data_IF_813923120110
#
_entry.id   IF_813923120110
#
_cell.length_a   1.000
_cell.length_b   1.000
_cell.length_c   1.000
_cell.angle_alpha   90.00
_cell.angle_beta   90.00
_cell.angle_gamma   90.00
#
_symmetry.space_group_name_H-M   'P 1'
#
loop_
_entity.id
_entity.type
_entity.pdbx_description
1 polymer ?
#
# COMPACT_ATOMS: atom_id res chain seq x y z
N UNK A 1 13.88 -0.20 -19.94
CA UNK A 1 14.96 -1.10 -20.08
C UNK A 1 14.42 -2.19 -19.61
N UNK A 2 14.87 -2.98 -20.33
CA UNK A 2 14.62 -4.66 -20.47
C UNK A 2 15.77 -4.90 -19.69
N UNK A 3 15.38 -5.59 -18.96
CA UNK A 3 16.51 -6.31 -18.12
C UNK A 3 17.25 -7.06 -18.62
N UNK A 4 18.70 -6.64 -19.42
CA UNK A 4 19.17 -7.70 -19.56
C UNK A 4 20.42 -7.75 -19.45
N UNK A 5 21.14 -8.68 -18.41
CA UNK A 5 22.66 -9.55 -17.89
C UNK A 5 23.87 -8.73 -18.27
N UNK A 6 24.04 -7.33 -18.41
CA UNK A 6 25.37 -6.59 -18.54
C UNK A 6 26.31 -5.82 -17.19
N UNK A 7 25.51 -5.86 -16.21
CA UNK A 7 26.26 -5.16 -15.50
C UNK A 7 26.55 -6.24 -14.04
N UNK A 8 27.73 -7.23 -14.74
CA UNK A 8 28.42 -7.84 -13.59
C UNK A 8 29.84 -7.02 -14.04
N UNK A 9 30.21 -6.29 -13.18
CA UNK A 9 31.75 -5.93 -13.13
C UNK A 9 32.09 -4.20 -12.22
N UNK A 10 31.25 -4.25 -11.31
CA UNK A 10 31.51 -3.35 -10.16
C UNK A 10 31.01 -3.39 -8.80
N UNK A 11 31.75 -3.86 -7.90
CA UNK A 11 31.52 -3.34 -6.36
C UNK A 11 32.45 -4.33 -5.59
N UNK A 12 33.74 -4.64 -5.64
CA UNK A 12 34.44 -5.25 -4.66
C UNK A 12 35.28 -3.58 -3.89
N UNK A 13 34.64 -2.98 -2.84
CA UNK A 13 34.63 -2.07 -1.92
C UNK A 13 33.57 -1.95 -0.48
N UNK A 14 34.77 -2.28 0.24
CA UNK A 14 34.63 -2.68 1.82
C UNK A 14 33.78 -1.62 2.81
N UNK A 15 32.66 -1.12 1.89
CA UNK A 15 31.47 -0.69 2.91
C UNK A 15 31.26 -1.68 3.71
N UNK A 16 30.49 -1.55 4.91
CA UNK A 16 30.07 -2.40 6.11
C UNK A 16 28.72 -2.62 4.99
N UNK A 17 28.24 -3.60 4.97
CA UNK A 17 27.04 -4.19 4.32
C UNK A 17 26.16 -3.31 5.12
N UNK A 18 24.94 -2.72 4.45
CA UNK A 18 24.38 -1.71 4.67
C UNK A 18 22.92 -2.52 5.29
N UNK A 19 22.23 -2.41 6.16
CA UNK A 19 21.00 -2.62 6.85
C UNK A 19 19.39 -1.85 6.45
N UNK A 20 18.80 -2.96 5.47
CA UNK A 20 17.40 -2.42 5.49
C UNK A 20 16.81 -2.99 6.25
N UNK A 21 15.63 -1.87 6.09
CA UNK A 21 13.65 -2.27 6.68
C UNK A 21 12.80 -2.17 5.84
N UNK A 22 12.48 -3.44 5.27
CA UNK A 22 11.50 -3.10 3.90
C UNK A 22 10.06 -3.24 4.62
N UNK A 23 8.85 -2.11 4.47
CA UNK A 23 7.94 -2.01 4.93
C UNK A 23 6.74 -2.83 3.72
N UNK A 24 5.94 -3.16 3.64
CA UNK A 24 4.35 -3.32 2.88
C UNK A 24 3.87 -2.47 3.65
N UNK A 25 2.41 -1.47 2.90
CA UNK A 25 2.37 -0.10 3.10
C UNK A 25 0.67 -0.50 3.75
N UNK A 26 -0.08 -1.36 2.68
CA UNK A 26 -1.49 -1.59 3.00
C UNK A 26 -1.72 -2.40 3.94
N UNK A 27 -2.82 -2.20 4.96
CA UNK A 27 -2.59 -2.50 6.26
C UNK A 27 -1.55 -2.81 7.25
N UNK A 28 -0.18 -2.46 6.70
CA UNK A 28 1.00 -2.70 7.65
C UNK A 28 1.30 -1.14 8.17
N UNK A 29 1.63 -0.43 7.17
CA UNK A 29 2.13 1.10 7.58
C UNK A 29 0.63 1.60 8.21
N UNK A 30 -0.29 1.48 6.65
CA UNK A 30 -1.78 2.58 6.92
C UNK A 30 -2.49 1.68 6.99
N UNK A 31 -3.79 2.15 7.72
CA UNK A 31 -5.19 1.43 7.72
C UNK A 31 -5.96 1.48 6.51
N UNK A 32 -6.40 0.10 6.04
CA UNK A 32 -6.96 -0.06 4.80
C UNK A 32 -5.95 -0.01 3.80
N UNK A 33 -6.68 0.03 2.19
CA UNK A 33 -5.94 -0.25 1.18
C UNK A 33 -5.59 1.37 0.45
N UNK A 34 -4.23 1.55 0.20
CA UNK A 34 -3.89 2.75 -0.34
C UNK A 34 -4.50 2.59 -2.17
N UNK A 35 -4.60 2.05 -2.71
CA UNK A 35 -5.05 1.26 -3.88
C UNK A 35 -6.28 1.84 -3.81
N UNK A 36 -7.40 1.12 -3.22
CA UNK A 36 -8.55 1.87 -3.17
C UNK A 36 -8.94 2.76 -3.11
N UNK A 37 -8.52 3.80 -1.61
CA UNK A 37 -8.34 5.22 -1.44
C UNK A 37 -8.36 6.36 -3.07
N UNK A 38 -7.45 5.43 -3.79
CA UNK A 38 -6.82 6.06 -4.89
C UNK A 38 -7.74 5.83 -6.16
N UNK A 39 -8.27 5.13 -6.43
CA UNK A 39 -9.42 4.34 -7.21
C UNK A 39 -10.83 5.03 -6.69
N UNK A 40 -11.37 5.47 -5.20
CA UNK A 40 -12.42 5.94 -4.91
C UNK A 40 -12.43 7.74 -5.37
N UNK A 41 -11.37 8.09 -5.26
CA UNK A 41 -11.01 9.72 -6.03
C UNK A 41 -10.68 9.55 -7.43
N UNK A 42 -10.18 8.90 -7.92
CA UNK A 42 -10.07 8.54 -9.52
C UNK A 42 -11.68 8.90 -10.34
N UNK A 43 -12.25 7.66 -9.70
CA UNK A 43 -13.71 7.49 -9.72
C UNK A 43 -14.48 9.10 -9.60
N UNK A 44 -14.11 10.04 -8.35
CA UNK A 44 -14.74 11.16 -8.59
C UNK A 44 -14.82 12.11 -9.50
N UNK A 45 -13.20 12.05 -10.05
CA UNK A 45 -12.85 12.94 -10.77
C UNK A 45 -13.19 12.34 -12.08
N UNK A 46 -13.99 11.22 -12.69
CA UNK A 46 -14.58 10.37 -13.43
C UNK A 46 -13.25 9.80 -14.95
N UNK A 47 -11.87 9.63 -13.82
CA UNK A 47 -11.35 8.59 -14.40
C UNK A 47 -11.51 7.35 -14.62
N UNK A 48 -11.73 7.01 -13.31
CA UNK A 48 -12.31 5.66 -13.45
C UNK A 48 -13.84 5.51 -13.29
N UNK A 49 -14.67 4.74 -14.24
CA UNK A 49 -15.62 4.57 -14.46
C UNK A 49 -16.41 3.36 -12.98
N UNK A 50 -18.07 3.42 -13.03
CA UNK A 50 -18.56 3.02 -11.91
C UNK A 50 -18.33 1.06 -12.32
N UNK A 51 -18.55 1.25 -13.60
CA UNK A 51 -17.84 -0.35 -14.22
C UNK A 51 -16.98 -0.96 -13.83
N UNK A 52 -15.77 -0.19 -13.57
CA UNK A 52 -14.41 -0.19 -13.29
C UNK A 52 -14.61 -0.81 -11.59
N UNK A 53 -15.02 0.19 -10.65
CA UNK A 53 -15.15 0.13 -9.44
C UNK A 53 -15.87 -1.28 -9.07
N UNK A 54 -17.07 -1.79 -9.80
CA UNK A 54 -17.88 -2.72 -10.21
C UNK A 54 -16.95 -4.03 -9.75
N UNK A 55 -16.17 -3.85 -11.09
CA UNK A 55 -15.37 -4.98 -11.22
C UNK A 55 -13.87 -5.28 -10.60
N UNK A 56 -13.37 -3.95 -9.49
CA UNK A 56 -12.49 -4.27 -8.87
C UNK A 56 -13.05 -5.02 -7.54
N UNK A 57 -14.35 -4.14 -7.47
CA UNK A 57 -14.86 -4.97 -5.89
C UNK A 57 -15.48 -6.45 -6.31
N UNK A 58 -15.40 -6.67 -7.62
CA UNK A 58 -16.09 -8.86 -7.71
C UNK A 58 -14.35 -9.40 -7.24
N UNK A 59 -14.00 -8.53 -8.20
CA UNK A 59 -12.17 -9.30 -7.75
C UNK A 59 -11.76 -9.37 -6.68
N UNK A 60 -12.41 -8.35 -5.86
CA UNK A 60 -11.93 -8.44 -4.22
C UNK A 60 -12.41 -9.51 -3.28
N UNK A 61 -13.82 -9.38 -3.84
CA UNK A 61 -14.78 -10.60 -3.42
C UNK A 61 -14.27 -11.70 -3.76
N UNK A 62 -14.04 -12.15 -4.90
CA UNK A 62 -13.60 -13.50 -5.25
C UNK A 62 -12.06 -14.20 -4.14
N UNK A 63 -10.96 -13.06 -4.97
CA UNK A 63 -10.17 -13.16 -3.52
C UNK A 63 -10.36 -13.36 -2.59
N UNK A 64 -10.94 -12.72 -1.94
CA UNK A 64 -11.50 -13.42 -0.24
C UNK A 64 -12.71 -14.56 -0.08
N UNK A 65 -12.93 -15.15 -1.20
CA UNK A 65 -13.82 -16.66 -1.32
C UNK A 65 -12.85 -17.46 -1.73
N UNK A 66 -11.80 -17.13 -2.42
CA UNK A 66 -11.28 -18.45 -3.63
C UNK A 66 -9.38 -17.93 -3.42
N UNK A 67 -9.25 -17.43 -2.68
CA UNK A 67 -8.18 -17.01 -2.53
C UNK A 67 -7.52 -16.41 -3.94
N UNK A 68 -6.08 -16.25 -4.28
CA UNK A 68 -5.30 -15.57 -5.91
C UNK A 68 -5.45 -16.56 -6.41
N UNK A 69 -6.18 -15.89 -7.83
CA UNK A 69 -6.04 -16.62 -9.16
C UNK A 69 -5.36 -15.53 -9.57
N UNK A 70 -4.12 -15.92 -10.56
CA UNK A 70 -3.15 -15.24 -11.47
C UNK A 70 -3.84 -14.17 -12.38
N UNK A 71 -4.92 -15.07 -13.07
CA UNK A 71 -5.74 -14.67 -14.51
C UNK A 71 -6.78 -13.50 -14.35
N UNK A 72 -7.48 -13.58 -13.07
CA UNK A 72 -7.73 -12.24 -12.00
C UNK A 72 -7.13 -11.15 -11.25
N UNK A 73 -6.17 -11.44 -11.30
CA UNK A 73 -5.19 -10.54 -10.51
C UNK A 73 -4.68 -9.35 -11.90
N UNK A 74 -4.07 -10.39 -13.06
CA UNK A 74 -3.88 -9.71 -14.60
C UNK A 74 -5.32 -8.99 -14.99
N UNK A 75 -6.39 -9.75 -15.23
CA UNK A 75 -7.73 -9.22 -15.79
C UNK A 75 -7.15 -7.45 -14.92
N UNK A 76 -7.51 -7.61 -13.39
CA UNK A 76 -7.83 -6.43 -12.71
C UNK A 76 -6.95 -5.39 -12.58
N UNK A 77 -5.68 -5.73 -12.90
CA UNK A 77 -4.48 -4.82 -13.17
C UNK A 77 -4.70 -4.09 -14.55
N UNK A 78 -5.30 -5.12 -15.45
CA UNK A 78 -4.84 -4.39 -17.14
C UNK A 78 -6.53 -3.58 -17.10
N UNK A 79 -7.63 -3.88 -16.51
CA UNK A 79 -8.29 -3.23 -16.19
C UNK A 79 -8.06 -1.34 -15.44
N UNK A 80 -7.24 -1.78 -14.43
CA UNK A 80 -6.87 -0.30 -14.21
C UNK A 80 -5.97 0.43 -14.48
N UNK A 81 -5.25 -0.58 -15.71
CA UNK A 81 -3.67 0.62 -16.45
C UNK A 81 -4.89 1.02 -17.38
N UNK A 82 -6.27 0.35 -18.09
CA UNK A 82 -6.96 1.40 -19.42
C UNK A 82 -7.50 2.26 -18.73
N UNK A 83 -7.85 2.50 -17.23
CA UNK A 83 -8.18 3.88 -16.49
C UNK A 83 -7.24 4.70 -16.50
N UNK A 84 -5.89 4.76 -16.64
CA UNK A 84 -4.70 5.30 -16.49
C UNK A 84 -4.48 5.64 -17.87
N UNK A 85 -5.02 5.29 -18.77
CA UNK A 85 -4.16 5.72 -20.27
C UNK A 85 -4.55 7.14 -20.46
N UNK A 86 -3.63 7.86 -21.01
CA UNK A 86 -3.80 9.54 -21.65
C UNK A 86 -3.96 10.35 -20.46
N UNK A 87 -4.00 9.76 -19.08
CA UNK A 87 -3.60 10.77 -17.73
C UNK A 87 -2.06 11.08 -17.43
N UNK A 88 -1.98 12.51 -17.47
CA UNK A 88 -0.20 12.63 -17.12
C UNK A 88 0.25 12.10 -15.78
N UNK A 89 1.62 11.43 -15.50
CA UNK A 89 1.98 11.19 -14.38
C UNK A 89 1.87 12.36 -13.60
N UNK A 90 1.96 13.85 -14.01
CA UNK A 90 1.76 14.64 -12.75
C UNK A 90 0.47 15.06 -12.55
N UNK A 91 -0.93 14.74 -13.08
CA UNK A 91 -1.92 14.66 -12.73
C UNK A 91 -2.25 13.47 -11.48
N UNK A 92 -1.83 12.46 -11.67
CA UNK A 92 -1.88 11.19 -10.46
C UNK A 92 -1.11 11.57 -9.31
N UNK A 93 0.21 12.39 -9.46
CA UNK A 93 0.93 12.74 -8.18
C UNK A 93 -0.12 13.72 -7.37
N UNK A 94 -0.44 14.47 -8.44
CA UNK A 94 -1.14 15.88 -7.94
C UNK A 94 -2.07 14.90 -6.78
N UNK A 95 -3.19 14.37 -7.40
CA UNK A 95 -4.40 13.73 -6.81
C UNK A 95 -3.77 12.73 -5.86
N UNK A 96 -2.31 12.02 -5.40
CA UNK A 96 -1.98 11.67 -4.30
C UNK A 96 -1.97 12.48 -3.62
N UNK A 97 -1.01 13.61 -3.58
CA UNK A 97 -0.46 14.49 -2.92
C UNK A 97 -2.23 14.76 -1.87
N UNK A 98 -3.25 15.07 -2.44
CA UNK A 98 -4.28 15.69 -1.87
C UNK A 98 -4.84 14.53 -0.94
N UNK A 99 -4.40 13.25 -1.93
CA UNK A 99 -5.05 12.08 -0.93
C UNK A 99 -4.60 11.69 -0.04
N UNK A 100 -3.18 12.36 -0.07
CA UNK A 100 -2.25 12.16 1.56
C UNK A 100 -2.81 12.91 2.29
N UNK A 101 -2.95 14.35 2.39
CA UNK A 101 -3.46 15.29 3.27
C UNK A 101 -4.85 14.95 3.94
N UNK A 102 -5.63 14.86 3.00
CA UNK A 102 -6.95 14.00 3.40
C UNK A 102 -7.58 12.75 4.31
N UNK A 103 -6.46 11.99 3.51
CA UNK A 103 -6.92 10.51 4.05
C UNK A 103 -5.50 9.78 4.71
N UNK A 104 -4.37 9.65 3.57
CA UNK A 104 -3.20 8.85 4.45
C UNK A 104 -2.89 9.22 5.52
N UNK A 105 -2.62 10.34 5.77
CA UNK A 105 -1.72 11.14 7.00
C UNK A 105 -2.64 10.92 8.57
N UNK A 106 -3.93 10.77 8.11
CA UNK A 106 -4.64 10.10 9.42
C UNK A 106 -4.77 8.78 9.99
N UNK A 107 -4.72 8.11 8.56
CA UNK A 107 -4.45 6.17 8.61
C UNK A 107 -3.21 5.72 9.13
N UNK A 108 -2.36 6.33 9.09
CA UNK A 108 -0.42 5.85 9.36
C UNK A 108 -0.60 5.38 11.06
N UNK A 109 -0.44 4.69 10.98
CA UNK A 109 -0.70 3.43 12.42
C UNK A 109 0.58 4.18 13.21
N UNK A 110 0.27 4.77 14.45
CA UNK A 110 1.26 5.95 15.40
C UNK A 110 2.90 5.02 15.65
N UNK A 111 2.34 3.27 15.89
CA UNK A 111 3.02 2.47 15.87
C UNK A 111 4.17 2.30 15.03
N UNK A 112 3.81 1.86 14.17
CA UNK A 112 4.29 2.10 12.25
C UNK A 112 5.45 2.68 12.29
N UNK A 113 4.48 4.29 12.49
CA UNK A 113 5.63 5.23 12.36
C UNK A 113 7.00 5.46 13.18
N UNK A 114 6.46 4.78 14.64
CA UNK A 114 7.42 4.54 15.75
C UNK A 114 8.38 3.89 14.93
N UNK A 115 8.22 2.23 14.75
CA UNK A 115 8.99 1.14 14.62
C UNK A 115 10.05 1.92 13.10
N UNK A 116 9.49 2.47 12.08
CA UNK A 116 9.78 3.42 11.11
C UNK A 116 10.90 4.41 11.95
N UNK A 117 10.73 5.41 12.21
CA UNK A 117 11.78 6.44 12.97
C UNK A 117 13.07 5.42 13.83
N UNK A 118 12.51 3.98 14.07
CA UNK A 118 13.71 3.40 15.24
C UNK A 118 15.11 2.74 14.19
N UNK A 119 14.42 2.62 13.06
CA UNK A 119 15.32 1.67 11.77
C UNK A 119 15.59 3.05 11.13
N UNK A 120 15.42 4.86 11.26
CA UNK A 120 16.19 5.58 10.83
C UNK A 120 17.10 5.85 11.85
N UNK A 121 16.69 6.18 12.92
CA UNK A 121 17.67 6.05 14.19
C UNK A 121 18.80 5.45 14.59
N UNK A 122 18.79 4.07 13.89
CA UNK A 122 19.81 2.87 13.93
C UNK A 122 20.59 2.94 12.90
N UNK A 123 20.57 3.85 11.68
CA UNK A 123 21.33 4.07 10.59
C UNK A 123 20.65 3.18 9.39
N UNK A 124 19.24 2.72 9.46
CA UNK A 124 19.08 1.10 8.03
C UNK A 124 18.20 2.32 7.81
N UNK A 125 18.59 2.03 5.63
CA UNK A 125 17.81 2.08 5.33
C UNK A 125 16.61 1.55 5.25
N UNK A 126 15.25 2.73 4.59
CA UNK A 126 14.18 2.25 4.99
C UNK A 126 13.36 2.91 3.58
N UNK A 127 12.93 1.64 3.41
CA UNK A 127 11.80 1.27 1.69
C UNK A 127 10.89 0.63 1.86
N UNK A 128 9.77 1.67 1.50
CA UNK A 128 8.23 1.03 1.00
C UNK A 128 8.29 0.13 0.52
N UNK A 129 7.63 -1.06 0.12
CA UNK A 129 7.38 -1.91 -1.07
C UNK A 129 5.72 -2.07 -0.83
N UNK A 130 5.36 -1.76 -1.89
CA UNK A 130 3.72 -2.06 -2.32
C UNK A 130 3.09 -2.19 -3.64
N UNK A 131 1.89 -2.90 -3.97
CA UNK A 131 1.62 -3.01 -4.96
C UNK A 131 0.98 -2.05 -5.76
N UNK A 132 0.87 -0.99 -4.77
CA UNK A 132 0.17 0.27 -5.35
C UNK A 132 1.01 1.60 -6.51
N UNK A 133 0.77 1.98 -6.94
CA UNK A 133 1.01 2.93 -7.99
C UNK A 133 2.71 3.43 -7.68
N UNK A 134 3.46 3.34 -8.16
CA UNK A 134 5.24 4.17 -7.73
C UNK A 134 4.80 5.47 -6.70
N UNK A 135 4.05 6.08 -7.82
CA UNK A 135 3.84 7.37 -7.59
C UNK A 135 3.10 7.75 -6.19
N UNK A 136 2.32 6.84 -5.88
CA UNK A 136 1.72 6.72 -4.08
C UNK A 136 2.79 6.25 -3.01
N UNK A 137 3.41 5.13 -3.62
CA UNK A 137 4.73 4.69 -2.56
C UNK A 137 5.74 5.75 -2.96
N UNK A 138 6.33 6.35 -3.65
CA UNK A 138 7.05 7.06 -3.23
C UNK A 138 6.32 8.30 -2.66
N UNK A 139 5.30 8.88 -3.02
CA UNK A 139 4.97 10.06 -1.94
C UNK A 139 4.93 9.93 -0.82
N UNK A 140 4.53 8.40 0.12
CA UNK A 140 4.43 8.36 1.19
C UNK A 140 5.58 8.13 1.59
N UNK A 141 6.60 7.47 0.71
CA UNK A 141 8.14 7.38 1.28
C UNK A 141 8.53 8.40 1.79
N UNK A 142 8.27 9.72 0.84
CA UNK A 142 9.19 11.08 0.90
C UNK A 142 8.19 11.64 2.24
N UNK A 143 6.63 11.14 2.17
CA UNK A 143 6.43 12.06 3.28
C UNK A 143 6.73 11.38 4.83
N UNK A 144 6.83 10.24 4.70
CA UNK A 144 7.63 9.29 5.63
C UNK A 144 8.53 9.60 6.43
N UNK A 145 9.55 10.28 5.17
CA UNK A 145 11.01 10.06 5.51
C UNK A 145 11.97 9.15 5.54
N UNK A 146 11.18 7.88 5.06
CA UNK A 146 11.41 6.68 3.99
C UNK A 146 13.08 7.43 3.38
N UNK A 147 13.70 6.10 3.26
CA UNK A 147 14.91 6.11 2.28
C UNK A 147 14.27 6.30 0.38
N UNK A 148 13.04 5.91 0.41
CA UNK A 148 12.38 5.85 -0.97
C UNK A 148 11.42 4.43 -1.05
N UNK A 149 10.58 4.56 -2.14
CA UNK A 149 9.51 3.79 -2.17
C UNK A 149 9.48 2.86 -3.35
N UNK A 150 8.99 1.32 -3.40
CA UNK A 150 8.99 0.77 -4.57
C UNK A 150 7.53 0.29 -4.40
N UNK A 151 7.14 0.94 -5.69
CA UNK A 151 5.59 0.44 -6.11
C UNK A 151 5.41 0.08 -7.48
N UNK A 152 4.11 -0.68 -8.17
CA UNK A 152 4.20 -0.79 -9.37
C UNK A 152 4.49 0.25 -10.39
N UNK A 153 4.84 0.17 -11.18
CA UNK A 153 5.27 0.97 -12.56
C UNK A 153 5.03 1.06 -13.80
N UNK A 154 3.93 1.55 -14.29
CA UNK A 154 3.28 1.93 -15.33
C UNK A 154 4.06 2.74 -16.40
N UNK A 155 3.94 2.19 -17.45
CA UNK A 155 4.93 2.87 -18.58
C UNK A 155 4.11 3.97 -19.03
N UNK A 156 5.02 5.15 -18.97
CA UNK A 156 4.74 6.74 -20.01
C UNK A 156 5.13 6.72 -21.24
N UNK A 157 4.24 7.65 -21.93
CA UNK A 157 5.03 8.03 -23.69
C UNK A 157 6.00 9.14 -23.20
N UNK A 158 6.36 9.77 -24.40
CA UNK A 158 7.18 10.92 -24.33
C UNK A 158 6.93 12.13 -23.85
N UNK A 159 5.31 12.47 -23.66
CA UNK A 159 4.89 13.52 -22.80
C UNK A 159 4.42 13.13 -21.41
N UNK A 160 4.95 12.17 -20.98
CA UNK A 160 4.63 11.50 -19.62
C UNK A 160 3.22 11.32 -19.15
N UNK A 161 2.69 10.91 -20.04
CA UNK A 161 1.13 9.98 -19.81
C UNK A 161 1.23 8.87 -20.03
N UNK A 162 0.12 7.82 -18.83
CA UNK A 162 0.29 6.85 -18.98
C UNK A 162 -0.03 5.79 -20.10
N UNK A 163 0.97 4.92 -20.14
CA UNK A 163 0.29 4.05 -21.47
C UNK A 163 -0.21 2.38 -20.13
N UNK A 164 -0.66 1.44 -21.12
CA UNK A 164 -1.75 0.48 -20.71
C UNK A 164 -0.87 -0.70 -20.32
N UNK A 165 0.47 -0.24 -20.38
CA UNK A 165 1.37 -1.55 -19.81
C UNK A 165 2.14 -1.11 -18.69
N UNK A 166 2.65 -2.36 -17.80
CA UNK A 166 3.78 -2.13 -16.66
C UNK A 166 5.27 -2.29 -17.81
N UNK A 167 6.55 -1.09 -16.70
CA UNK A 167 7.90 -1.84 -17.21
C UNK A 167 8.46 -2.53 -16.00
N UNK A 168 7.93 -2.87 -15.23
CA UNK A 168 8.34 -3.95 -14.10
C UNK A 168 7.05 -5.14 -13.81
N UNK A 169 7.78 -6.28 -13.18
CA UNK A 169 6.49 -7.11 -12.74
C UNK A 169 5.74 -6.26 -11.54
N UNK A 170 4.74 -6.62 -11.44
CA UNK A 170 3.59 -6.13 -10.27
C UNK A 170 4.18 -6.35 -9.18
N UNK A 171 4.17 -5.59 -7.90
CA UNK A 171 4.79 -5.73 -7.04
C UNK A 171 4.30 -6.26 -5.89
N UNK A 172 4.03 -7.74 -6.57
CA UNK A 172 2.97 -8.35 -5.48
C UNK A 172 3.77 -9.63 -5.41
N UNK A 173 3.61 -10.16 -4.72
CA UNK A 173 4.41 -11.73 -4.45
C UNK A 173 6.31 -11.74 -5.00
N UNK A 174 6.30 -12.28 -5.67
CA UNK A 174 7.59 -13.07 -6.30
C UNK A 174 7.88 -11.37 -6.99
N UNK A 175 7.11 -10.35 -7.47
CA UNK A 175 7.54 -9.54 -7.84
C UNK A 175 8.34 -8.46 -6.83
N UNK A 176 7.68 -8.32 -5.11
CA UNK A 176 8.77 -7.93 -4.29
C UNK A 176 9.72 -8.15 -4.02
N UNK A 177 10.09 -9.89 -3.88
CA UNK A 177 11.53 -10.35 -3.86
C UNK A 177 12.40 -9.82 -4.56
N UNK A 178 12.03 -9.80 -5.89
CA UNK A 178 12.61 -9.68 -7.13
C UNK A 178 13.33 -7.87 -7.11
N UNK A 179 12.77 -7.35 -6.40
CA UNK A 179 12.79 -5.72 -6.18
C UNK A 179 14.00 -5.74 -5.03
N UNK A 180 13.37 -6.52 -3.91
CA UNK A 180 14.41 -6.44 -2.60
C UNK A 180 15.41 -7.07 -3.15
N UNK A 181 15.66 -7.98 -3.92
CA UNK A 181 17.18 -8.39 -4.52
C UNK A 181 17.81 -7.58 -5.33
N UNK A 182 17.46 -7.37 -5.75
CA UNK A 182 17.39 -6.08 -6.82
C UNK A 182 18.39 -4.82 -6.39
N UNK A 183 17.57 -4.22 -5.31
CA UNK A 183 17.83 -3.19 -4.27
C UNK A 183 19.11 -3.38 -3.78
N UNK A 184 18.97 -4.66 -3.15
CA UNK A 184 20.19 -5.00 -1.91
C UNK A 184 21.37 -5.00 -2.82
N UNK A 185 21.26 -6.00 -3.91
CA UNK A 185 22.52 -5.37 -4.88
C UNK A 185 23.01 -4.13 -5.29
N UNK A 186 22.03 -3.56 -5.80
CA UNK A 186 22.78 -2.04 -6.40
C UNK A 186 23.23 -1.10 -4.97
N UNK A 187 22.30 -1.69 -3.78
CA UNK A 187 22.81 -0.68 -2.65
C UNK A 187 23.74 -1.35 -1.41
N UNK A 188 24.28 -2.60 -1.91
CA UNK A 188 24.87 -3.25 -1.09
C UNK A 188 24.57 -3.41 0.46
N UNK A 189 23.21 -3.96 0.41
CA UNK A 189 22.15 -4.25 1.82
C UNK A 189 22.35 -5.44 1.49
N UNK A 190 22.73 -6.45 3.27
CA UNK A 190 22.42 -7.63 3.60
C UNK A 190 21.60 -7.73 4.30
N UNK A 191 20.49 -8.94 3.49
CA UNK A 191 19.38 -9.28 3.95
C UNK A 191 19.36 -10.08 5.00
N UNK A 192 20.50 -10.83 5.33
CA UNK A 192 20.37 -11.50 6.50
C UNK A 192 20.35 -10.68 7.94
N UNK A 193 20.89 -9.45 7.68
CA UNK A 193 20.83 -8.35 8.93
C UNK A 193 19.41 -7.60 8.53
N UNK A 194 18.85 -7.92 7.35
CA UNK A 194 17.79 -7.00 7.50
C UNK A 194 16.36 -7.43 7.89
N UNK A 195 15.46 -6.34 7.53
CA UNK A 195 14.00 -6.62 7.89
C UNK A 195 12.78 -6.47 7.30
N UNK A 196 11.93 -7.27 7.27
CA UNK A 196 10.79 -7.06 6.66
C UNK A 196 9.35 -7.36 7.40
N UNK A 197 8.25 -6.15 7.19
CA UNK A 197 7.29 -6.13 7.97
C UNK A 197 6.27 -6.13 6.98
N UNK A 198 5.08 -7.18 6.68
CA UNK A 198 3.91 -6.84 5.90
C UNK A 198 2.70 -7.76 7.14
N UNK A 199 1.02 -7.78 6.28
CA UNK A 199 0.55 -8.21 7.06
C UNK A 199 -0.32 -9.46 6.14
N UNK A 200 0.33 -9.78 5.26
CA UNK A 200 -0.33 -10.40 3.89
C UNK A 200 0.82 -11.73 4.10
N UNK A 201 -0.36 -13.19 3.61
CA UNK A 201 0.34 -14.30 3.52
C UNK A 201 1.09 -14.16 2.21
N UNK A 202 0.76 -13.08 1.17
CA UNK A 202 1.49 -13.10 -0.29
C UNK A 202 2.91 -12.72 0.10
N UNK A 203 3.49 -12.05 1.30
CA UNK A 203 4.83 -11.95 1.27
C UNK A 203 5.33 -12.35 1.91
N UNK A 204 5.28 -13.69 2.32
CA UNK A 204 5.62 -14.44 2.78
C UNK A 204 7.10 -15.19 2.19
N UNK A 205 7.05 -15.08 0.84
CA UNK A 205 8.28 -15.10 0.48
C UNK A 205 9.04 -14.05 0.39
N UNK A 206 9.00 -12.98 0.65
CA UNK A 206 10.09 -11.75 1.15
C UNK A 206 10.42 -11.94 2.32
N UNK A 207 9.27 -11.68 3.64
CA UNK A 207 9.63 -12.55 4.87
C UNK A 207 10.63 -13.58 5.41
N UNK A 208 10.33 -14.25 4.12
CA UNK A 208 11.72 -15.84 4.10
C UNK A 208 12.99 -15.36 3.82
N UNK A 209 13.10 -14.04 2.81
CA UNK A 209 14.02 -13.43 2.55
C UNK A 209 14.91 -12.93 3.15
N UNK A 210 14.60 -12.16 4.32
CA UNK A 210 15.76 -11.48 5.68
C UNK A 210 15.42 -12.00 6.42
N UNK A 211 16.90 -11.68 6.96
CA UNK A 211 16.85 -12.21 8.37
C UNK A 211 16.43 -12.45 9.85
N UNK A 212 15.08 -10.96 9.69
CA UNK A 212 14.72 -10.39 10.74
C UNK A 212 13.02 -9.97 10.11
N UNK A 213 12.47 -11.28 9.68
CA UNK A 213 11.09 -10.77 9.72
C UNK A 213 10.16 -10.81 10.62
N UNK A 214 9.04 -9.69 10.49
CA UNK A 214 8.12 -9.44 11.20
C UNK A 214 6.57 -9.45 10.98
N UNK A 215 5.32 -9.99 11.60
CA UNK A 215 4.53 -10.02 11.01
C UNK A 215 3.46 -8.61 11.30
N UNK A 216 2.99 -8.03 10.88
CA UNK A 216 2.03 -6.85 11.18
C UNK A 216 0.98 -6.83 10.97
N UNK A 217 -0.36 -6.73 11.89
CA UNK A 217 -1.70 -7.21 11.90
C UNK A 217 -2.28 -8.53 10.96
N UNK A 218 -1.54 -9.41 11.10
CA UNK A 218 -1.53 -10.54 10.44
C UNK A 218 -2.66 -11.01 9.64
N UNK A 219 -2.89 -11.28 8.47
CA UNK A 219 -3.97 -12.20 8.14
C UNK A 219 -3.43 -13.84 8.67
N UNK A 220 -5.12 -14.43 8.95
CA UNK A 220 -4.77 -15.75 9.32
C UNK A 220 -3.59 -17.13 9.05
N UNK A 221 -3.53 -16.30 7.63
CA UNK A 221 -2.08 -17.69 6.70
C UNK A 221 -0.80 -17.29 7.60
N UNK A 222 -0.50 -16.01 7.45
CA UNK A 222 0.75 -15.43 7.95
C UNK A 222 0.69 -15.54 9.17
N UNK A 223 -0.36 -15.40 10.10
CA UNK A 223 -0.21 -15.80 11.58
C UNK A 223 0.39 -17.14 12.31
N UNK A 224 -0.58 -17.86 11.28
CA UNK A 224 -0.21 -19.22 11.24
C UNK A 224 1.44 -19.44 11.16
N UNK A 225 1.94 -18.80 9.64
CA UNK A 225 3.09 -19.02 9.91
C UNK A 225 4.18 -18.50 10.44
N UNK A 226 3.92 -17.12 11.04
CA UNK A 226 4.72 -16.19 11.96
C UNK A 226 4.51 -17.18 13.24
N UNK A 227 3.87 -17.82 13.73
CA UNK A 227 3.52 -18.72 14.91
C UNK A 227 4.56 -19.70 15.06
N UNK A 228 4.52 -20.50 14.05
CA UNK A 228 5.51 -21.74 13.43
C UNK A 228 6.70 -21.39 13.08
N UNK A 229 6.85 -20.18 12.71
CA UNK A 229 8.46 -19.85 12.85
C UNK A 229 8.74 -19.14 13.76
N UNK A 230 8.44 -18.87 14.49
CA UNK A 230 8.82 -17.69 16.10
C UNK A 230 9.13 -16.43 15.62
N UNK A 231 8.34 -16.06 14.18
CA UNK A 231 8.81 -14.57 13.96
C UNK A 231 7.43 -13.57 14.88
N UNK A 232 8.42 -12.52 15.07
CA UNK A 232 7.56 -11.28 15.82
C UNK A 232 6.21 -11.03 15.29
N UNK A 233 5.13 -11.00 16.38
CA UNK A 233 3.80 -10.12 15.60
C UNK A 233 3.35 -9.06 16.46
N UNK A 234 3.19 -7.87 15.60
CA UNK A 234 2.83 -6.75 16.17
C UNK A 234 1.14 -6.50 15.65
N UNK A 235 0.57 -5.97 16.90
CA UNK A 235 -0.77 -5.41 16.26
C UNK A 235 -0.76 -3.76 16.91
N UNK A 236 -0.25 -3.26 15.56
CA UNK A 236 -0.40 -1.56 15.57
C UNK A 236 -1.85 -1.16 15.52
N UNK A 237 -3.51 -1.79 15.44
CA UNK A 237 -4.54 -1.50 15.82
C UNK A 237 -4.85 -1.01 17.48
N UNK A 238 -3.58 -2.10 17.90
CA UNK A 238 -4.04 -1.66 19.48
C UNK A 238 -3.47 -0.02 19.82
N UNK A 239 -4.18 0.44 20.54
CA UNK A 239 -3.88 1.84 21.16
C UNK A 239 -3.57 1.68 22.55
N UNK A 240 -3.25 1.84 23.46
CA UNK A 240 -2.52 2.17 24.98
C UNK A 240 -4.00 2.83 25.20
N UNK A 241 -4.45 2.48 26.52
CA UNK A 241 -5.81 3.14 27.33
C UNK A 241 -6.02 4.50 27.46
N UNK A 242 -4.37 5.09 27.23
CA UNK A 242 -4.63 6.72 27.73
C UNK A 242 -5.01 7.51 27.12
N UNK A 243 -4.92 7.48 25.26
CA UNK A 243 -4.83 8.34 24.73
C UNK A 243 -6.34 8.66 24.00
N UNK A 244 -7.65 8.15 24.68
CA UNK A 244 -8.75 8.05 24.85
C UNK A 244 -9.48 9.54 24.71
N UNK A 245 -8.73 9.82 26.53
CA UNK A 245 -9.49 10.94 26.96
C UNK A 245 -9.75 12.26 25.46
N UNK A 246 -9.19 12.88 24.68
CA UNK A 246 -9.09 13.63 23.88
C UNK A 246 -9.95 13.56 22.67
N UNK A 247 -9.64 12.39 22.12
CA UNK A 247 -10.55 11.97 20.77
C UNK A 247 -11.77 11.64 20.70
N UNK A 248 -12.01 11.11 21.77
CA UNK A 248 -13.73 10.80 22.28
C UNK A 248 -14.10 11.92 22.87
N UNK A 249 -13.59 12.98 23.13
CA UNK A 249 -14.59 14.39 23.29
C UNK A 249 -14.96 15.23 21.77
N UNK A 250 -13.55 14.71 20.81
CA UNK A 250 -13.87 15.39 19.31
C UNK A 250 -15.30 14.98 18.34
N UNK A 251 -15.06 13.39 18.77
CA UNK A 251 -16.07 12.69 17.72
C UNK A 251 -17.54 12.39 17.97
N UNK A 252 -17.94 12.56 19.55
CA UNK A 252 -18.76 12.53 19.99
C UNK A 252 -19.95 13.80 19.62
N UNK A 253 -19.21 14.74 19.23
CA UNK A 253 -19.60 15.99 18.74
C UNK A 253 -20.12 16.13 17.04
N UNK A 254 -19.49 15.54 16.23
CA UNK A 254 -19.36 14.73 14.64
C UNK A 254 -20.71 13.79 14.40
N UNK A 255 -20.51 12.79 15.17
CA UNK A 255 -21.73 11.75 15.02
C UNK A 255 -22.99 11.88 15.18
N UNK A 256 -23.24 12.93 15.99
CA UNK A 256 -24.83 13.42 16.65
C UNK A 256 -25.21 14.40 15.12
N UNK A 257 -24.86 15.30 14.52
CA UNK A 257 -24.56 16.10 12.88
C UNK A 257 -25.37 14.91 11.92
N UNK A 258 -24.49 13.57 12.09
CA UNK A 258 -24.32 12.78 10.48
C UNK A 258 -25.65 12.17 10.78
N UNK A 259 -25.86 11.57 11.75
CA UNK A 259 -27.15 10.67 12.40
C UNK A 259 -27.89 11.50 12.30
N UNK A 260 -28.28 12.77 12.54
CA UNK A 260 -29.73 13.81 12.23
C UNK A 260 -29.82 14.08 10.47
N UNK A 261 -28.64 13.99 9.79
CA UNK A 261 -29.03 14.23 8.63
C UNK A 261 -29.42 12.89 7.79
N UNK A 262 -29.06 11.80 8.30
CA UNK A 262 -29.22 10.10 7.99
C UNK A 262 -30.69 10.30 8.42
N UNK A 263 -30.98 10.43 9.52
CA UNK A 263 -32.54 10.19 9.69
C UNK A 263 -33.64 11.31 8.89
N UNK A 264 -33.39 12.45 8.31
CA UNK A 264 -33.88 13.74 7.51
C UNK A 264 -34.06 12.92 5.98
N UNK A 265 -32.97 12.68 5.68
CA UNK A 265 -33.03 12.07 4.19
C UNK A 265 -33.54 10.43 3.72
N UNK A 266 -33.87 9.99 5.26
CA UNK A 266 -35.17 9.08 4.96
C UNK A 266 -36.34 9.19 5.56
N UNK A 267 -36.62 10.25 5.93
CA UNK A 267 -38.08 10.59 5.63
C UNK A 267 -38.48 11.21 4.61
N UNK A 268 -37.78 12.23 4.48
CA UNK A 268 -38.00 12.88 2.93
C UNK A 268 -37.69 11.47 1.82
N UNK A 269 -36.82 10.45 1.81
CA UNK A 269 -37.00 9.23 0.75
C UNK A 269 -38.40 8.75 0.99
N UNK A 270 -39.27 8.39 2.16
CA UNK A 270 -40.43 8.02 2.42
C UNK A 270 -41.75 8.59 2.14
N UNK A 271 -41.50 9.46 2.20
CA UNK A 271 -42.49 10.63 1.85
C UNK A 271 -42.72 10.66 0.21
N UNK A 272 -41.87 10.75 -0.27
CA UNK A 272 -41.89 10.84 -1.93
C UNK A 272 -42.00 9.80 -2.28
N UNK A 273 -41.88 8.15 -1.58
CA UNK A 273 -42.62 6.57 -2.59
C UNK A 273 -44.27 7.03 -2.05
N UNK A 274 -44.74 7.88 -1.40
CA UNK A 274 -46.29 7.77 -1.52
C UNK A 274 -46.81 8.66 -1.76
N UNK A 275 -46.45 9.55 -2.60
CA UNK A 275 -46.51 10.16 -3.99
C UNK A 275 -46.74 10.08 -5.05
N UNK A 276 -45.28 9.12 -5.48
CA UNK A 276 -45.43 8.37 -6.12
C UNK A 276 -46.04 6.71 -6.72
N UNK A 277 -47.34 6.54 -5.87
CA UNK A 277 -48.29 5.46 -6.08
C UNK A 277 -49.83 5.79 -6.14
#
# INVERSE_FOLDING_TARGET
>A
MTYTENDALAAKGTSPNRVAAFFDVDETLIRGSSSFILAQELWRRGIVGWADIAAAAKGAWKYVLFGEDKEEIDALVQRALKCLEGHSEAEIIAIGEEIYDQFFASRIFPRAKELLEDHRGRGHDVWLISATPSQITDLLARRLGATGGIGTRVALDENGRCLPRLISPLMHGAGKVGAVHWLARKRNIDLSLSYAYSDSANDLPLLRAVGHPAAINPDPKLRLAALASGWRIYDMRWRKRGDLSNSAKKTAKRSAKVAAAIWLTRLVVRQLRRILR
#
